data_IF_185854967511
#
_entry.id   IF_185854967511
#
_cell.length_a   1.000
_cell.length_b   1.000
_cell.length_c   1.000
_cell.angle_alpha   90.00
_cell.angle_beta   90.00
_cell.angle_gamma   90.00
#
_symmetry.space_group_name_H-M   'P 1'
#
loop_
_entity.id
_entity.type
_entity.pdbx_description
1 polymer ?
#
# COMPACT_ATOMS: atom_id res chain seq x y z
N UNK A 1 -5.02 33.66 0.16
CA UNK A 1 -4.24 32.99 -0.54
C UNK A 1 -3.68 32.01 0.11
N UNK A 2 -4.51 30.43 -0.63
CA UNK A 2 -5.10 29.49 0.60
C UNK A 2 -3.53 28.51 0.27
N UNK A 3 -2.25 28.92 0.93
CA UNK A 3 -1.36 27.79 0.71
C UNK A 3 -2.05 25.94 0.15
N UNK A 4 -1.56 25.43 -0.58
CA UNK A 4 -2.28 24.46 -1.00
C UNK A 4 -0.96 23.28 -0.75
N UNK A 5 -1.12 22.59 0.52
CA UNK A 5 -0.88 22.11 1.88
C UNK A 5 -1.09 20.84 1.05
N UNK A 6 -0.52 20.34 -0.43
CA UNK A 6 -0.54 18.89 -0.75
C UNK A 6 1.18 18.48 -0.94
N UNK A 7 0.84 17.47 -0.47
CA UNK A 7 2.26 16.81 -0.60
C UNK A 7 2.45 15.84 -1.90
N UNK A 8 3.75 16.23 -2.49
CA UNK A 8 3.80 15.59 -4.00
C UNK A 8 3.55 13.97 -3.66
N UNK A 9 3.83 12.85 -4.36
CA UNK A 9 4.06 11.82 -4.90
C UNK A 9 5.55 11.40 -3.97
N UNK A 10 5.28 10.51 -2.83
CA UNK A 10 7.01 10.26 -2.83
C UNK A 10 8.07 9.46 -3.82
N UNK A 11 7.36 9.12 -4.62
CA UNK A 11 7.73 8.29 -5.53
C UNK A 11 8.30 9.18 -7.42
N UNK A 12 6.76 9.33 -7.47
CA UNK A 12 7.36 10.26 -9.17
C UNK A 12 7.61 11.78 -9.05
N UNK A 13 7.32 12.40 -7.36
CA UNK A 13 6.95 14.16 -6.91
C UNK A 13 5.97 14.41 -8.14
N UNK A 14 4.99 14.14 -8.70
CA UNK A 14 4.12 14.84 -8.99
C UNK A 14 3.03 14.62 -8.38
N UNK A 15 2.20 15.93 -8.28
CA UNK A 15 1.52 16.87 -7.90
C UNK A 15 0.47 16.12 -7.78
N UNK A 16 -0.55 15.29 -6.79
CA UNK A 16 -1.75 14.83 -6.94
C UNK A 16 -2.75 15.65 -7.09
N UNK A 17 -3.46 15.37 -8.22
CA UNK A 17 -4.22 16.28 -8.60
C UNK A 17 -5.81 15.77 -8.07
N UNK A 18 -6.67 15.80 -7.17
CA UNK A 18 -7.99 15.72 -7.08
C UNK A 18 -9.01 15.35 -7.78
N UNK A 19 -9.47 14.08 -8.26
CA UNK A 19 -10.11 13.93 -9.13
C UNK A 19 -11.79 14.28 -8.47
N UNK A 20 -12.77 14.78 -9.13
CA UNK A 20 -13.97 14.73 -9.23
C UNK A 20 -14.87 13.42 -8.38
N UNK A 21 -14.01 12.62 -8.41
CA UNK A 21 -14.69 11.22 -7.84
C UNK A 21 -13.79 10.85 -6.50
N UNK A 22 -13.24 11.48 -6.18
CA UNK A 22 -12.38 11.35 -4.63
C UNK A 22 -13.09 11.71 -3.37
N UNK A 23 -13.72 11.12 -2.77
CA UNK A 23 -14.19 11.18 -1.50
C UNK A 23 -13.31 12.54 -0.65
N UNK A 24 -13.98 12.62 0.55
CA UNK A 24 -13.29 13.89 1.21
C UNK A 24 -11.97 12.85 2.07
N UNK A 25 -12.52 11.77 2.45
CA UNK A 25 -11.57 10.62 3.61
C UNK A 25 -10.33 10.38 2.15
N UNK A 26 -10.61 10.18 1.19
CA UNK A 26 -9.24 9.80 -0.19
C UNK A 26 -8.89 11.07 -0.06
N UNK A 27 -9.16 12.04 -0.30
CA UNK A 27 -8.34 13.62 -0.42
C UNK A 27 -7.88 13.72 0.93
N UNK A 28 -8.03 13.26 2.18
CA UNK A 28 -7.29 13.25 3.59
C UNK A 28 -6.06 11.86 3.59
N UNK A 29 -6.57 11.35 2.59
CA UNK A 29 -5.49 10.17 2.37
C UNK A 29 -4.40 9.98 1.42
N UNK A 30 -5.07 11.10 0.56
CA UNK A 30 -3.64 11.68 -0.26
C UNK A 30 -2.80 12.89 -0.03
N UNK A 31 -2.70 12.90 1.26
CA UNK A 31 -2.09 14.56 1.90
C UNK A 31 -0.88 13.49 2.63
N UNK A 32 -1.01 12.31 2.84
CA UNK A 32 0.44 11.69 3.66
C UNK A 32 0.96 10.72 2.46
N UNK A 33 1.00 10.63 1.29
CA UNK A 33 0.55 9.71 0.23
C UNK A 33 1.62 9.16 -0.20
N UNK A 34 0.99 7.77 0.13
CA UNK A 34 2.09 6.92 -0.48
C UNK A 34 2.24 6.57 -2.41
N UNK A 35 2.68 6.10 -3.17
CA UNK A 35 2.79 6.09 -4.56
C UNK A 35 1.79 6.04 -5.38
N UNK A 36 1.65 7.55 -5.95
CA UNK A 36 0.74 8.17 -7.18
C UNK A 36 0.36 6.72 -8.38
N UNK A 37 -0.71 6.85 -8.56
CA UNK A 37 -1.49 5.88 -9.62
C UNK A 37 -0.56 5.36 -10.53
N UNK A 38 0.16 6.28 -11.12
CA UNK A 38 1.48 5.72 -11.86
C UNK A 38 2.96 5.29 -11.03
N UNK A 39 2.96 5.35 -10.27
CA UNK A 39 4.38 4.71 -9.37
C UNK A 39 3.97 3.40 -8.65
N UNK A 40 2.23 3.04 -8.44
CA UNK A 40 1.95 1.68 -8.14
C UNK A 40 2.57 0.92 -9.21
N UNK A 41 3.21 -0.20 -8.90
CA UNK A 41 3.85 -1.14 -9.47
C UNK A 41 2.89 -1.91 -10.57
N UNK A 42 2.71 -1.57 -12.00
CA UNK A 42 1.53 -2.00 -12.93
C UNK A 42 0.98 -3.30 -12.30
N UNK A 43 -0.09 -3.64 -12.62
CA UNK A 43 -1.13 -4.23 -12.19
C UNK A 43 -1.41 -4.99 -13.38
N UNK A 44 -0.67 -5.99 -13.34
CA UNK A 44 -0.81 -7.22 -14.73
C UNK A 44 -2.43 -7.88 -14.48
N UNK A 45 -3.23 -8.14 -15.27
CA UNK A 45 -4.32 -8.81 -15.46
C UNK A 45 -4.29 -10.28 -14.03
N UNK A 46 -3.32 -10.80 -14.39
CA UNK A 46 -3.10 -12.10 -13.80
C UNK A 46 -2.79 -12.06 -12.26
N UNK A 47 -2.44 -10.79 -11.76
CA UNK A 47 -2.24 -10.33 -10.39
C UNK A 47 -3.22 -9.18 -9.84
N UNK A 48 -4.73 -9.33 -10.66
CA UNK A 48 -5.50 -8.27 -10.40
C UNK A 48 -6.18 -8.65 -8.84
N UNK A 49 -6.49 -10.22 -8.86
CA UNK A 49 -7.30 -10.41 -7.72
C UNK A 49 -6.27 -10.35 -6.37
N UNK A 50 -5.12 -10.15 -6.88
CA UNK A 50 -4.11 -10.64 -5.47
C UNK A 50 -3.93 -9.07 -5.10
N UNK A 51 -3.98 -8.33 -5.40
CA UNK A 51 -3.89 -6.72 -5.18
C UNK A 51 -5.55 -6.45 -5.06
N UNK A 52 -6.38 -6.53 -4.96
CA UNK A 52 -7.70 -6.72 -4.44
C UNK A 52 -8.20 -7.18 -3.60
N UNK A 53 -7.28 -8.41 -3.04
CA UNK A 53 -7.05 -9.11 -1.77
C UNK A 53 -6.22 -8.48 -0.44
N UNK A 54 -5.18 -7.90 -1.69
CA UNK A 54 -4.07 -6.91 -0.55
C UNK A 54 -4.92 -5.56 0.17
N UNK A 55 -5.43 -5.22 -1.13
CA UNK A 55 -6.07 -3.77 -0.28
C UNK A 55 -6.87 -3.64 0.31
N UNK A 56 -7.82 -5.47 0.78
CA UNK A 56 -8.91 -5.34 1.86
C UNK A 56 -8.19 -5.56 2.83
N UNK A 57 -7.08 -6.36 2.66
CA UNK A 57 -6.57 -6.75 4.18
C UNK A 57 -5.36 -5.88 4.58
N UNK A 58 -4.93 -4.82 3.80
CA UNK A 58 -3.93 -3.61 4.11
C UNK A 58 -4.03 -2.69 5.11
N UNK A 59 -3.16 -2.28 5.98
CA UNK A 59 -3.52 -0.84 6.65
C UNK A 59 -3.94 -1.46 8.42
N UNK A 60 -3.12 -2.88 8.29
CA UNK A 60 -3.59 -3.24 9.84
C UNK A 60 -2.33 -2.88 10.86
N UNK A 61 -2.56 -2.38 11.80
CA UNK A 61 -1.05 -2.41 12.70
C UNK A 61 -1.29 -3.47 13.54
N UNK A 62 -0.10 -4.36 12.93
CA UNK A 62 0.28 -5.55 13.38
C UNK A 62 1.67 -5.56 14.08
N UNK A 63 1.59 -5.65 15.31
CA UNK A 63 2.85 -5.49 15.59
C UNK A 63 3.20 -7.41 16.55
N UNK A 64 4.23 -7.96 15.83
CA UNK A 64 4.57 -9.12 16.17
C UNK A 64 6.33 -9.30 16.53
N UNK A 65 7.14 -10.10 17.05
CA UNK A 65 8.23 -10.41 17.30
C UNK A 65 9.21 -10.17 16.73
N UNK A 66 9.03 -10.17 15.36
CA UNK A 66 9.87 -9.31 14.05
C UNK A 66 9.78 -8.61 13.76
N UNK A 67 9.03 -7.33 14.46
CA UNK A 67 8.99 -6.49 14.17
C UNK A 67 7.16 -5.94 12.98
N UNK A 68 7.04 -4.68 12.58
CA UNK A 68 5.99 -4.80 11.81
C UNK A 68 5.38 -5.72 10.47
N UNK A 69 4.26 -6.31 10.89
CA UNK A 69 3.70 -6.92 9.76
C UNK A 69 2.26 -6.25 9.13
N UNK A 70 2.40 -6.18 7.42
CA UNK A 70 1.46 -5.41 7.22
C UNK A 70 0.20 -5.92 7.10
N UNK A 71 -0.02 -7.62 6.88
CA UNK A 71 -1.05 -8.37 6.77
C UNK A 71 -1.42 -9.38 8.07
N UNK A 72 -2.60 -10.04 8.10
CA UNK A 72 -2.53 -11.15 8.31
C UNK A 72 -3.69 -12.10 7.94
N UNK A 73 -2.79 -13.39 7.86
CA UNK A 73 -3.07 -13.68 6.65
C UNK A 73 -4.27 -15.42 7.33
N UNK A 74 -5.35 -14.95 8.14
CA UNK A 74 -6.41 -15.65 8.44
C UNK A 74 -7.59 -14.08 7.94
N UNK A 75 -7.20 -12.71 7.93
CA UNK A 75 -8.07 -12.43 7.21
C UNK A 75 -7.76 -12.02 5.86
N UNK A 76 -6.59 -12.70 5.07
CA UNK A 76 -6.49 -13.24 3.80
C UNK A 76 -7.44 -14.36 3.08
N UNK A 77 -7.85 -15.28 4.35
CA UNK A 77 -8.36 -16.57 4.11
C UNK A 77 -9.97 -16.31 4.08
N UNK A 78 -10.20 -15.64 5.28
CA UNK A 78 -11.81 -14.89 5.00
C UNK A 78 -11.81 -13.98 4.15
N UNK A 79 -11.55 -12.82 3.23
CA UNK A 79 -11.26 -12.65 2.28
C UNK A 79 -11.45 -13.63 0.58
N UNK A 80 -10.55 -14.58 0.77
CA UNK A 80 -10.74 -15.30 -0.43
C UNK A 80 -12.39 -16.18 -0.39
N UNK A 81 -12.62 -16.28 0.79
CA UNK A 81 -13.70 -17.56 0.93
C UNK A 81 -15.08 -16.22 0.98
N UNK A 82 -14.50 -14.87 0.89
CA UNK A 82 -16.00 -14.21 0.69
C UNK A 82 -16.01 -13.88 -0.37
N UNK A 83 -15.12 -14.06 -1.32
CA UNK A 83 -15.06 -13.99 -2.70
C UNK A 83 -15.67 -15.62 -3.23
N UNK A 84 -15.86 -16.08 -2.65
CA UNK A 84 -15.72 -17.80 -3.52
C UNK A 84 -15.04 -17.91 -4.19
N UNK A 85 -13.58 -17.77 -4.02
CA UNK A 85 -12.57 -18.74 -4.21
C UNK A 85 -12.21 -19.77 -4.30
N UNK A 86 -12.20 -20.44 -5.30
CA UNK A 86 -11.63 -21.99 -5.19
C UNK A 86 -10.77 -22.44 -4.44
N UNK A 87 -11.04 -23.54 -3.29
CA UNK A 87 -9.65 -23.46 -2.17
C UNK A 87 -8.77 -24.14 -3.23
N UNK A 88 -8.70 -24.84 -4.38
CA UNK A 88 -7.57 -24.50 -5.29
C UNK A 88 -6.62 -23.94 -5.18
N UNK A 89 -6.84 -22.06 -5.11
CA UNK A 89 -6.17 -21.55 -5.45
C UNK A 89 -5.61 -20.60 -4.93
N UNK A 90 -6.44 -21.05 -3.27
CA UNK A 90 -6.22 -20.19 -2.29
C UNK A 90 -4.80 -20.22 -1.58
N UNK A 91 -4.10 -21.19 -1.91
CA UNK A 91 -2.58 -21.38 -1.66
C UNK A 91 -1.54 -19.95 -2.48
N UNK A 92 -1.94 -20.40 -3.70
CA UNK A 92 -1.23 -19.63 -4.65
C UNK A 92 -1.49 -18.12 -4.33
N UNK A 93 -2.84 -17.42 -4.29
CA UNK A 93 -3.30 -16.13 -3.61
C UNK A 93 -2.86 -15.83 -2.70
N UNK A 94 -2.82 -16.55 -1.65
CA UNK A 94 -1.76 -16.22 -0.31
C UNK A 94 -0.74 -16.00 -0.72
N UNK A 95 0.51 -16.59 -1.06
CA UNK A 95 1.74 -16.34 -1.80
C UNK A 95 1.87 -15.24 -2.45
N UNK A 96 1.23 -14.87 -3.48
CA UNK A 96 0.77 -13.78 -3.97
C UNK A 96 1.05 -12.21 -3.08
N UNK A 97 -0.38 -12.14 -2.23
CA UNK A 97 -0.64 -11.42 -1.15
C UNK A 97 0.68 -11.30 -0.24
N UNK A 98 0.93 -11.96 0.43
CA UNK A 98 2.51 -11.93 0.99
C UNK A 98 3.54 -11.52 0.68
N UNK A 99 3.86 -11.75 -0.30
CA UNK A 99 4.66 -11.45 -1.36
C UNK A 99 4.53 -9.44 -1.57
N UNK A 100 3.48 -9.51 -1.84
CA UNK A 100 3.01 -7.74 -2.17
C UNK A 100 3.05 -7.56 -1.08
N UNK A 101 2.81 -7.71 0.10
CA UNK A 101 3.24 -7.00 1.68
C UNK A 101 4.57 -7.10 2.20
N UNK A 102 5.38 -7.87 1.74
CA UNK A 102 6.75 -7.59 2.03
C UNK A 102 7.32 -7.04 1.34
N UNK A 103 7.15 -6.73 0.04
CA UNK A 103 7.36 -5.64 -0.64
C UNK A 103 7.09 -4.01 -0.31
N UNK A 104 6.11 -4.23 0.01
CA UNK A 104 5.17 -2.67 0.51
C UNK A 104 5.91 -2.26 1.96
N UNK A 105 6.49 -3.59 2.83
CA UNK A 105 7.21 -2.98 3.56
C UNK A 105 8.43 -2.69 3.75
N UNK A 106 9.64 -3.36 2.88
CA UNK A 106 11.03 -3.38 2.49
C UNK A 106 11.24 -2.18 1.75
N UNK A 107 10.08 -1.54 0.63
CA UNK A 107 10.15 -0.47 0.50
C UNK A 107 9.29 0.62 1.31
N UNK A 108 8.43 1.14 2.20
CA UNK A 108 8.37 1.58 3.26
C UNK A 108 9.35 2.19 4.32
N UNK A 109 10.23 0.79 4.74
CA UNK A 109 11.73 1.37 5.66
C UNK A 109 12.70 1.91 5.03
N UNK A 110 13.10 1.18 3.10
CA UNK A 110 14.34 1.68 2.31
C UNK A 110 13.89 3.71 2.74
N UNK A 111 12.18 4.30 2.14
CA UNK A 111 11.91 5.04 2.37
C UNK A 111 12.31 5.83 3.80
N UNK A 112 11.93 5.13 4.83
CA UNK A 112 12.05 6.18 6.05
C UNK A 112 13.44 6.19 6.16
N UNK A 113 14.42 5.72 6.13
CA UNK A 113 16.03 5.54 6.03
C UNK A 113 16.57 6.43 5.81
N UNK A 114 15.69 6.94 4.14
CA UNK A 114 16.62 7.85 2.99
C UNK A 114 16.10 9.04 4.00
N UNK A 115 14.98 9.57 4.44
CA UNK A 115 14.61 10.84 4.54
C UNK A 115 15.25 10.57 6.27
N UNK A 116 15.66 10.07 6.99
CA UNK A 116 16.34 10.07 8.42
C UNK A 116 17.77 10.41 7.68
N UNK A 117 18.04 10.04 6.14
CA UNK A 117 19.52 10.04 6.19
C UNK A 117 19.71 11.92 5.74
N UNK A 118 18.54 12.21 4.63
CA UNK A 118 18.43 13.63 4.61
C UNK A 118 18.53 14.55 5.44
N UNK A 119 17.56 14.47 6.52
CA UNK A 119 17.56 14.82 7.61
C UNK A 119 18.67 15.33 8.06
N UNK A 120 19.43 14.29 8.70
CA UNK A 120 21.16 14.35 9.18
C UNK A 120 22.24 15.07 8.19
N UNK A 121 21.82 15.32 6.64
CA UNK A 121 22.38 15.90 5.96
C UNK A 121 22.47 17.59 6.13
N UNK A 122 21.58 17.86 6.52
CA UNK A 122 20.89 18.94 6.46
C UNK A 122 20.80 19.94 7.90
N UNK A 123 21.34 19.32 8.98
CA UNK A 123 21.69 19.93 10.06
C UNK A 123 23.27 20.00 10.30
#
# INVERSE_FOLDING_TARGET
MAQDNRTDCDTCRAAFAPSRWDTPEDVERKKDGPPCWKCRPDVLPENTLAVDVYRRCSGQLIMGMGGAVDINLLAVKCVLDMLHIEESAHLELMEEVQLMAQTAIVVGREKQEQERNRGKAQG
#
